data_IF_048935168832
#
_entry.id   IF_048935168832
#
_cell.length_a   1.000
_cell.length_b   1.000
_cell.length_c   1.000
_cell.angle_alpha   90.00
_cell.angle_beta   90.00
_cell.angle_gamma   90.00
#
_symmetry.space_group_name_H-M   'P 1'
#
loop_
_entity.id
_entity.type
_entity.pdbx_description
1 polymer ?
#
# COMPACT_ATOMS: atom_id res chain seq x y z
N UNK A 1 1.07 21.96 8.00
CA UNK A 1 0.74 20.88 7.05
C UNK A 1 1.99 20.18 6.58
N UNK A 2 1.91 18.56 6.83
CA UNK A 2 2.64 17.75 6.65
C UNK A 2 2.87 17.73 4.89
N UNK A 3 3.90 17.77 4.36
CA UNK A 3 3.73 18.47 2.78
C UNK A 3 4.51 16.92 2.38
N UNK A 4 3.66 16.29 1.05
CA UNK A 4 3.69 15.34 0.42
C UNK A 4 4.03 15.50 -0.52
N UNK A 5 4.43 17.16 -0.93
CA UNK A 5 5.32 16.77 -2.55
C UNK A 5 6.89 16.64 -2.42
N UNK A 6 7.47 16.40 -1.39
CA UNK A 6 8.75 15.56 -1.33
C UNK A 6 8.30 13.91 -1.85
N UNK A 7 7.27 13.03 -1.56
CA UNK A 7 7.29 11.86 -2.28
C UNK A 7 6.76 11.60 -3.43
N UNK A 8 5.99 13.09 -4.09
CA UNK A 8 5.13 13.17 -5.31
C UNK A 8 6.73 12.93 -6.34
N UNK A 9 7.23 13.91 -5.70
CA UNK A 9 8.78 14.16 -6.67
C UNK A 9 9.73 12.80 -6.66
N UNK A 10 9.96 12.15 -5.62
CA UNK A 10 10.64 11.00 -5.97
C UNK A 10 9.91 10.08 -6.43
N UNK A 11 8.16 9.95 -6.54
CA UNK A 11 7.86 8.72 -7.48
C UNK A 11 8.06 9.27 -9.08
N UNK A 12 8.12 10.51 -9.34
CA UNK A 12 7.37 11.26 -10.51
C UNK A 12 9.18 10.84 -10.70
N UNK A 13 10.25 10.79 -10.08
CA UNK A 13 11.59 10.18 -10.69
C UNK A 13 11.93 9.01 -10.66
N UNK A 14 11.11 8.12 -10.17
CA UNK A 14 11.21 6.75 -10.12
C UNK A 14 10.68 5.94 -11.33
N UNK A 15 9.94 7.11 -12.16
CA UNK A 15 9.05 6.47 -13.70
C UNK A 15 8.23 5.17 -13.74
N UNK A 16 8.80 4.37 -12.95
CA UNK A 16 7.71 2.86 -13.10
C UNK A 16 7.33 2.26 -11.69
N UNK A 17 6.59 1.40 -11.91
CA UNK A 17 5.89 0.54 -10.39
C UNK A 17 4.97 0.76 -9.80
N UNK A 18 5.38 1.11 -8.18
CA UNK A 18 5.11 1.34 -6.70
C UNK A 18 5.84 2.10 -5.80
N UNK A 19 5.28 3.13 -5.23
CA UNK A 19 6.01 3.94 -4.06
C UNK A 19 4.81 4.24 -3.31
N UNK A 20 4.92 3.47 -1.41
CA UNK A 20 4.38 3.39 -0.77
C UNK A 20 4.94 4.15 0.44
N UNK A 21 4.48 4.85 1.14
CA UNK A 21 4.82 5.27 2.51
C UNK A 21 4.52 4.85 3.60
N UNK A 22 5.59 4.66 4.34
CA UNK A 22 5.77 3.86 5.76
C UNK A 22 5.42 4.92 6.51
N UNK A 23 4.65 4.22 7.69
CA UNK A 23 5.38 5.13 9.54
C UNK A 23 5.27 3.90 10.50
N UNK A 24 6.61 4.45 11.00
CA UNK A 24 6.62 3.80 12.39
C UNK A 24 5.50 3.97 13.75
N UNK A 25 4.65 2.61 13.68
CA UNK A 25 3.28 2.62 14.74
C UNK A 25 3.67 1.52 16.14
N UNK A 26 2.93 2.15 17.48
CA UNK A 26 2.97 1.50 18.37
C UNK A 26 2.59 0.03 18.18
N UNK A 27 0.83 -0.19 17.46
CA UNK A 27 0.01 -1.02 17.16
C UNK A 27 0.47 -0.97 15.70
N UNK A 28 1.26 -2.06 15.36
CA UNK A 28 1.39 -2.91 13.74
C UNK A 28 0.37 -3.75 13.46
N UNK A 29 -0.43 -4.79 14.31
CA UNK A 29 -0.93 -6.14 13.99
C UNK A 29 -2.18 -5.54 13.16
N UNK A 30 -2.47 -3.77 13.44
CA UNK A 30 -3.90 -2.95 12.99
C UNK A 30 -3.94 -2.85 11.28
N UNK A 31 -2.59 -3.03 10.59
CA UNK A 31 -2.54 -2.49 9.49
C UNK A 31 -1.98 -3.39 8.80
N UNK A 32 -1.42 -3.05 7.22
CA UNK A 32 -0.53 -3.99 6.55
C UNK A 32 0.98 -3.52 7.02
N UNK A 33 1.68 -4.15 7.76
CA UNK A 33 2.75 -4.39 7.96
C UNK A 33 4.05 -4.70 7.02
N UNK A 34 4.96 -3.56 6.80
CA UNK A 34 6.17 -4.17 5.50
C UNK A 34 7.18 -5.04 6.36
N UNK A 35 7.63 -5.86 6.17
CA UNK A 35 9.35 -6.81 6.33
C UNK A 35 9.90 -5.96 5.90
N UNK A 36 11.55 -5.80 6.31
CA UNK A 36 12.59 -4.95 5.82
C UNK A 36 13.65 -5.49 5.88
N UNK A 37 14.19 -5.62 4.64
CA UNK A 37 15.69 -6.65 5.05
C UNK A 37 17.04 -5.33 4.60
N UNK A 38 17.01 -4.09 5.64
CA UNK A 38 17.82 -3.21 5.75
C UNK A 38 16.83 -2.24 5.39
N UNK A 39 17.32 -1.08 4.09
CA UNK A 39 15.99 -0.54 3.78
C UNK A 39 15.50 -1.03 2.28
N UNK A 40 15.10 -2.01 2.29
CA UNK A 40 14.39 -2.85 1.18
C UNK A 40 13.38 -3.40 1.69
N UNK A 41 11.93 -3.20 1.23
CA UNK A 41 10.97 -3.77 1.31
C UNK A 41 11.14 -5.29 0.82
N UNK A 42 10.70 -6.29 1.06
CA UNK A 42 10.62 -7.69 1.01
C UNK A 42 9.44 -8.24 0.91
N UNK A 43 8.59 -8.08 1.48
CA UNK A 43 7.23 -8.47 2.14
C UNK A 43 5.74 -7.22 2.98
N UNK A 44 4.80 -7.25 2.38
CA UNK A 44 3.86 -6.99 3.25
C UNK A 44 2.77 -7.94 3.86
N UNK A 45 2.51 -7.96 5.52
CA UNK A 45 1.79 -8.73 5.51
C UNK A 45 0.21 -8.00 6.15
N UNK A 46 -1.27 -8.44 5.33
CA UNK A 46 -2.20 -7.69 6.12
C UNK A 46 -2.60 -8.02 7.70
N UNK A 47 -2.46 -7.11 8.63
CA UNK A 47 -2.82 -7.22 10.02
C UNK A 47 -2.44 -8.34 10.38
N UNK A 48 -1.04 -8.83 10.29
CA UNK A 48 -0.42 -9.77 11.25
C UNK A 48 -0.76 -10.12 12.17
N UNK A 49 -1.11 -11.10 13.14
CA UNK A 49 -0.82 -11.93 14.39
C UNK A 49 0.10 -11.24 15.21
N UNK A 50 1.85 -11.71 14.35
CA UNK A 50 2.74 -11.61 15.22
C UNK A 50 3.66 -10.33 13.62
N UNK A 51 3.32 -8.97 14.29
CA UNK A 51 4.17 -8.14 13.02
C UNK A 51 5.68 -8.16 13.06
N UNK A 52 6.18 -8.42 11.65
CA UNK A 52 7.49 -8.41 11.65
C UNK A 52 8.09 -7.25 11.64
N UNK A 53 7.56 -6.42 11.69
CA UNK A 53 8.02 -4.92 11.95
C UNK A 53 7.51 -3.83 12.78
N UNK A 54 7.69 -2.37 13.10
CA UNK A 54 6.48 -1.40 13.69
C UNK A 54 6.38 -0.75 12.32
N UNK A 55 6.75 -0.89 11.00
CA UNK A 55 6.59 -0.30 10.09
C UNK A 55 5.03 -0.31 9.39
N UNK A 56 3.78 0.27 9.68
CA UNK A 56 2.83 0.10 8.65
C UNK A 56 2.78 0.74 7.89
N UNK A 57 2.08 0.27 6.44
CA UNK A 57 1.75 0.77 5.20
C UNK A 57 0.67 1.61 5.24
N UNK A 58 0.82 3.14 5.69
CA UNK A 58 0.08 4.11 5.86
C UNK A 58 -0.95 4.31 4.11
N UNK A 59 -2.26 4.86 4.34
CA UNK A 59 -3.13 5.44 3.11
C UNK A 59 -2.90 5.84 2.34
N UNK A 60 -1.44 6.24 2.01
CA UNK A 60 -0.71 6.48 0.64
C UNK A 60 -0.28 6.10 0.06
N UNK A 61 -0.60 5.77 -1.49
CA UNK A 61 0.06 4.96 -2.46
C UNK A 61 -0.10 5.82 -3.54
N UNK A 62 1.57 5.45 -4.20
CA UNK A 62 1.97 5.70 -5.96
C UNK A 62 1.88 4.44 -6.98
N UNK A 63 0.86 4.55 -7.98
CA UNK A 63 0.78 3.29 -8.68
C UNK A 63 1.19 3.80 -9.95
N UNK A 64 1.69 3.13 -11.24
CA UNK A 64 1.80 3.23 -12.83
C UNK A 64 0.45 2.37 -12.99
N UNK A 65 0.18 3.24 -14.56
CA UNK A 65 -1.20 2.34 -15.11
C UNK A 65 -1.15 0.80 -14.97
N UNK A 66 0.01 -0.01 -14.61
CA UNK A 66 -0.21 -1.43 -14.51
C UNK A 66 -1.50 -1.65 -13.34
N UNK A 67 -1.30 -0.80 -12.58
CA UNK A 67 -2.30 -1.42 -11.42
C UNK A 67 -3.66 -1.99 -11.60
N UNK A 68 -4.27 -1.57 -12.46
CA UNK A 68 -5.48 -1.73 -13.08
C UNK A 68 -5.30 -3.20 -13.78
N UNK A 69 -4.20 -3.81 -14.29
CA UNK A 69 -4.35 -5.01 -14.61
C UNK A 69 -3.94 -6.14 -13.33
N UNK A 70 -3.37 -5.13 -12.75
CA UNK A 70 -3.27 -6.29 -11.13
C UNK A 70 -4.33 -6.12 -10.51
N UNK A 71 -5.04 -5.24 -10.27
CA UNK A 71 -6.45 -5.04 -9.50
C UNK A 71 -7.39 -6.37 -10.16
N UNK A 72 -7.19 -5.91 -11.63
CA UNK A 72 -8.41 -7.41 -11.98
C UNK A 72 -7.87 -8.83 -11.63
N UNK A 73 -6.91 -9.13 -11.36
CA UNK A 73 -5.72 -10.75 -11.38
C UNK A 73 -6.73 -10.55 -9.99
N UNK A 74 -6.85 -9.99 -8.89
CA UNK A 74 -6.88 -9.79 -7.62
C UNK A 74 -7.93 -11.15 -7.13
N UNK A 75 -8.17 -11.76 -5.97
CA UNK A 75 -9.34 -12.75 -5.58
C UNK A 75 -9.04 -11.96 -4.09
N UNK A 76 -10.39 -12.32 -3.75
CA UNK A 76 -10.65 -12.02 -2.16
C UNK A 76 -10.07 -12.93 -0.83
N UNK A 77 -9.46 -11.93 -0.22
CA UNK A 77 -8.80 -12.84 1.04
C UNK A 77 -9.70 -13.34 1.87
N UNK A 78 -8.94 -14.18 2.84
CA UNK A 78 -10.08 -14.96 3.90
C UNK A 78 -11.00 -14.30 4.52
N UNK A 79 -11.10 -12.87 4.41
CA UNK A 79 -12.13 -11.93 4.70
C UNK A 79 -13.14 -11.65 3.74
N UNK A 80 -13.08 -11.61 2.25
CA UNK A 80 -13.87 -11.71 1.44
C UNK A 80 -13.67 -10.78 0.55
N UNK A 81 -12.21 -9.69 0.99
CA UNK A 81 -12.13 -8.03 0.14
C UNK A 81 -10.59 -8.63 -0.36
N UNK A 82 -10.57 -7.41 -1.58
CA UNK A 82 -9.56 -7.30 -2.50
C UNK A 82 -8.52 -6.25 -1.53
N UNK A 83 -7.39 -6.85 -1.35
CA UNK A 83 -6.82 -6.60 -0.56
C UNK A 83 -5.55 -5.36 -1.33
N UNK A 84 -5.03 -4.20 -0.51
CA UNK A 84 -4.60 -3.13 -1.42
C UNK A 84 -2.70 -3.71 -1.14
N UNK A 85 -2.96 -4.73 0.42
CA UNK A 85 -1.53 -5.47 0.21
C UNK A 85 -1.27 -6.33 -0.25
N UNK A 86 -2.04 -6.91 -1.50
CA UNK A 86 -1.98 -8.29 -2.43
C UNK A 86 -0.81 -7.28 -3.55
N UNK A 87 -1.47 -6.01 -3.91
CA UNK A 87 -0.98 -5.49 -5.30
C UNK A 87 -0.02 -4.75 -4.95
N UNK A 88 0.19 -4.76 -3.20
CA UNK A 88 2.05 -4.16 -3.16
C UNK A 88 2.70 -5.09 -3.09
N UNK A 89 2.56 -6.34 -2.59
CA UNK A 89 3.02 -7.93 -3.09
C UNK A 89 3.58 -7.51 -4.20
N UNK A 90 2.47 -7.54 -5.26
CA UNK A 90 3.03 -8.05 -6.54
C UNK A 90 4.30 -6.85 -7.21
N UNK A 91 3.97 -5.81 -6.57
CA UNK A 91 4.99 -4.58 -7.16
C UNK A 91 6.43 -5.17 -6.66
N UNK A 92 6.51 -5.64 -5.48
CA UNK A 92 7.88 -6.14 -4.65
C UNK A 92 7.97 -7.08 -5.47
N UNK A 93 7.68 -8.10 -5.98
CA UNK A 93 7.71 -9.40 -6.51
C UNK A 93 8.15 -9.24 -7.90
N UNK A 94 7.63 -8.30 -8.42
CA UNK A 94 8.42 -7.16 -9.43
C UNK A 94 9.49 -6.69 -9.29
N UNK A 95 10.18 -6.38 -7.91
CA UNK A 95 11.34 -5.78 -8.19
C UNK A 95 10.88 -3.93 -7.97
N UNK A 96 9.56 -3.43 -8.28
CA UNK A 96 9.80 -1.68 -8.86
C UNK A 96 8.48 -1.42 -7.81
N UNK A 97 8.55 -1.84 -6.26
CA UNK A 97 7.89 -0.90 -5.49
C UNK A 97 9.76 -0.31 -4.78
N UNK A 98 8.76 0.83 -4.22
CA UNK A 98 9.86 1.43 -3.40
C UNK A 98 9.41 1.92 -2.41
N UNK A 99 9.86 2.49 -1.32
CA UNK A 99 9.23 3.09 -0.20
C UNK A 99 9.72 4.34 0.50
N UNK A 100 9.11 5.22 1.70
CA UNK A 100 9.89 6.27 1.72
C UNK A 100 8.88 6.72 3.28
N UNK A 101 9.37 6.76 4.06
CA UNK A 101 8.94 7.08 5.35
C UNK A 101 8.70 8.73 6.18
N UNK A 102 7.83 8.66 6.51
CA UNK A 102 6.48 9.90 6.91
C UNK A 102 7.09 9.84 8.55
N UNK A 103 8.09 11.24 8.74
CA UNK A 103 8.52 11.97 9.81
C UNK A 103 7.29 12.70 10.74
N UNK A 104 6.40 12.72 10.16
CA UNK A 104 5.35 13.40 10.87
C UNK A 104 3.96 12.99 11.69
N UNK A 105 3.43 13.43 12.52
CA UNK A 105 2.17 12.95 12.91
C UNK A 105 1.18 12.37 11.87
N UNK A 106 1.49 10.95 12.36
CA UNK A 106 0.33 10.35 11.31
C UNK A 106 -1.09 10.02 11.98
N UNK A 107 -2.15 10.37 11.71
CA UNK A 107 -3.54 9.79 12.51
C UNK A 107 -4.01 8.76 11.31
N UNK A 108 -4.63 7.19 11.55
CA UNK A 108 -5.44 6.93 10.76
C UNK A 108 -6.93 7.08 11.33
N UNK A 109 -6.59 8.49 9.84
CA UNK A 109 -8.20 8.87 9.44
C UNK A 109 -8.99 7.88 9.18
N UNK A 110 -9.54 7.12 10.01
CA UNK A 110 -10.62 6.10 9.69
C UNK A 110 -11.29 5.92 8.35
N UNK A 111 -10.95 4.47 8.50
CA UNK A 111 -11.85 3.74 7.00
C UNK A 111 -10.80 3.79 5.46
N UNK A 112 -10.38 2.56 5.50
CA UNK A 112 -9.64 2.15 3.97
C UNK A 112 -10.72 2.46 3.16
N UNK A 113 -11.67 3.16 2.87
CA UNK A 113 -13.02 3.67 1.87
C UNK A 113 -12.59 3.99 0.73
N UNK A 114 -11.37 4.94 1.11
CA UNK A 114 -11.35 5.41 -0.56
C UNK A 114 -10.66 4.32 -1.67
N UNK A 115 -9.61 3.25 -1.44
CA UNK A 115 -9.19 2.74 -2.58
C UNK A 115 -10.04 1.13 -2.75
N UNK A 116 -11.10 0.55 -1.83
CA UNK A 116 -11.94 0.08 -1.49
C UNK A 116 -13.71 0.68 -1.95
N UNK A 117 -13.73 2.02 -2.32
CA UNK A 117 -14.92 2.31 -2.76
C UNK A 117 -14.12 2.57 -4.58
N UNK A 118 -13.06 2.82 -4.57
CA UNK A 118 -12.75 2.91 -5.89
C UNK A 118 -13.00 1.76 -6.70
N UNK A 119 -12.10 0.73 -6.01
CA UNK A 119 -12.34 -0.72 -6.65
C UNK A 119 -13.67 -1.24 -6.67
N UNK A 120 -14.41 -1.04 -6.18
CA UNK A 120 -16.09 -1.46 -5.94
C UNK A 120 -16.69 -0.82 -7.27
N UNK A 121 -16.33 0.67 -7.07
CA UNK A 121 -16.99 1.15 -8.29
C UNK A 121 -16.21 1.08 -9.85
N UNK A 122 -15.15 0.76 -9.53
CA UNK A 122 -14.85 0.12 -10.80
C UNK A 122 -15.21 -1.41 -11.28
N UNK A 123 -15.39 -1.92 -10.44
CA UNK A 123 -16.21 -3.20 -10.25
C UNK A 123 -17.45 -3.38 -10.78
N UNK A 124 -18.30 -2.23 -10.32
CA UNK A 124 -19.60 -2.10 -10.71
C UNK A 124 -19.87 -1.59 -11.55
N UNK A 125 -19.03 -0.55 -12.42
CA UNK A 125 -18.81 0.33 -13.19
C UNK A 125 -18.91 -0.25 -14.82
N UNK A 126 -18.18 -1.56 -14.96
CA UNK A 126 -17.98 -2.63 -15.81
C UNK A 126 -19.20 -3.81 -16.37
N UNK A 127 -20.44 -3.38 -16.75
CA UNK A 127 -21.16 -4.07 -17.40
C UNK A 127 -20.87 -4.40 -18.55
N UNK A 128 -20.46 -5.62 -19.21
CA UNK A 128 -19.97 -6.32 -20.62
C UNK A 128 -20.85 -5.39 -21.21
#
# INVERSE_FOLDING_TARGET
SDDLAPFVNAYNEQKEGAKIILKEVADPGRFGVAELEGNKIVNIEEKPKAPKSKYAVTGIYFYDPSVFEVVRGLKPSGRGELEITDVNNYYIKRGTLTCDFFKGSWTDAGTFNSLHLANRLMLEEDPS
#
